data_IF_148467640656
#
_entry.id   IF_148467640656
#
_cell.length_a   1.000
_cell.length_b   1.000
_cell.length_c   1.000
_cell.angle_alpha   90.00
_cell.angle_beta   90.00
_cell.angle_gamma   90.00
#
_symmetry.space_group_name_H-M   'P 1'
#
loop_
_entity.id
_entity.type
_entity.pdbx_description
1 polymer ?
#
# COMPACT_ATOMS: atom_id res chain seq x y z
N UNK A 1 29.35 -21.63 -8.57
CA UNK A 1 29.96 -20.45 -7.73
C UNK A 1 28.15 -20.67 -6.60
N UNK A 2 28.66 -20.48 -5.06
CA UNK A 2 27.46 -20.64 -4.23
C UNK A 2 26.61 -19.26 -3.97
N UNK A 3 25.27 -19.92 -3.97
CA UNK A 3 24.05 -18.91 -3.59
C UNK A 3 23.95 -18.39 -2.75
N UNK A 4 24.94 -17.79 -1.97
CA UNK A 4 25.03 -17.42 -0.41
C UNK A 4 25.45 -15.76 -0.02
N UNK A 5 25.18 -15.17 -0.82
CA UNK A 5 24.95 -13.49 -0.28
C UNK A 5 23.82 -13.13 -0.94
N UNK A 6 22.86 -12.41 -0.08
CA UNK A 6 21.72 -11.97 -0.60
C UNK A 6 22.41 -9.91 -0.80
N UNK A 7 22.16 -9.52 -2.31
CA UNK A 7 23.08 -8.75 -2.66
C UNK A 7 22.74 -7.24 -2.00
N UNK A 8 22.80 -6.70 -1.57
CA UNK A 8 22.71 -5.47 -0.56
C UNK A 8 22.66 -4.50 -1.54
N UNK A 9 22.13 -3.93 -1.87
CA UNK A 9 22.25 -3.16 -2.88
C UNK A 9 21.33 -1.76 -2.08
N UNK A 10 22.01 -0.74 -2.10
CA UNK A 10 21.55 0.67 -1.60
C UNK A 10 20.38 0.88 -2.03
N UNK A 11 19.55 1.73 -1.42
CA UNK A 11 18.46 2.72 -1.85
C UNK A 11 18.75 3.46 -3.12
N UNK A 12 19.63 4.09 -2.86
CA UNK A 12 20.01 5.11 -3.92
C UNK A 12 19.50 4.67 -5.32
N UNK A 13 20.38 3.27 -5.77
CA UNK A 13 19.87 2.56 -6.74
C UNK A 13 18.76 2.07 -6.97
N UNK A 14 17.63 2.54 -6.12
CA UNK A 14 16.12 1.83 -6.61
C UNK A 14 15.58 3.11 -7.21
N UNK A 15 14.80 2.54 -8.52
CA UNK A 15 13.89 3.67 -9.25
C UNK A 15 12.66 4.02 -7.79
N UNK A 16 12.56 5.28 -8.38
CA UNK A 16 12.00 6.17 -7.46
C UNK A 16 10.17 5.20 -7.24
N UNK A 17 9.56 4.96 -7.90
CA UNK A 17 8.42 3.71 -7.59
C UNK A 17 8.66 2.41 -6.98
N UNK A 18 10.00 2.19 -6.68
CA UNK A 18 10.88 0.86 -6.15
C UNK A 18 10.99 1.21 -5.07
N UNK A 19 11.54 2.59 -4.47
CA UNK A 19 12.25 2.99 -3.05
C UNK A 19 10.62 3.16 -2.79
N UNK A 20 9.58 3.79 -3.47
CA UNK A 20 8.24 4.10 -2.54
C UNK A 20 7.22 3.19 -2.27
N UNK A 21 7.59 1.81 -2.78
CA UNK A 21 6.81 0.61 -2.54
C UNK A 21 7.52 0.00 -0.95
N UNK A 22 8.84 -0.05 -0.92
CA UNK A 22 9.67 -0.48 0.08
C UNK A 22 9.32 0.50 0.97
N UNK A 23 8.71 1.75 1.41
CA UNK A 23 8.56 2.83 2.23
C UNK A 23 7.26 2.80 2.45
N UNK A 24 6.28 2.51 1.53
CA UNK A 24 5.02 1.98 1.77
C UNK A 24 4.86 1.17 2.98
N UNK A 25 5.49 -0.10 1.97
CA UNK A 25 5.66 -1.55 3.09
C UNK A 25 6.50 -1.23 4.62
N UNK A 26 7.29 -0.72 4.76
CA UNK A 26 7.66 0.01 6.12
C UNK A 26 7.05 0.55 6.78
N UNK A 27 6.30 1.52 6.08
CA UNK A 27 4.97 2.63 6.92
C UNK A 27 3.75 1.21 7.25
N UNK A 28 3.17 0.46 6.56
CA UNK A 28 2.00 -0.39 6.93
C UNK A 28 2.65 -1.59 8.24
N UNK A 29 4.29 -1.88 7.66
CA UNK A 29 4.97 -2.86 9.05
C UNK A 29 5.12 -1.76 10.61
N UNK A 30 5.30 -0.45 10.15
CA UNK A 30 5.58 0.26 11.27
C UNK A 30 4.28 0.47 11.85
N UNK A 31 3.25 0.60 11.18
CA UNK A 31 1.97 0.96 12.07
C UNK A 31 1.24 -0.08 13.16
N UNK A 32 1.37 -0.98 12.11
CA UNK A 32 1.26 -2.78 13.18
C UNK A 32 1.91 -2.74 14.18
N UNK A 33 3.08 -2.45 14.14
CA UNK A 33 4.11 -2.51 15.84
C UNK A 33 3.77 -1.53 16.62
N UNK A 34 3.14 -0.62 16.33
CA UNK A 34 2.58 0.64 16.86
C UNK A 34 0.74 0.45 17.88
N UNK A 35 0.61 -0.46 16.82
CA UNK A 35 -0.88 -0.50 17.48
C UNK A 35 -0.78 -1.92 17.62
N UNK A 36 0.50 -2.64 18.37
CA UNK A 36 0.36 -3.93 18.62
C UNK A 36 0.25 -3.94 20.32
N UNK A 37 -1.07 -4.26 20.69
CA UNK A 37 -1.08 -4.88 22.10
C UNK A 37 -2.13 -2.95 22.68
N UNK A 38 -2.50 -2.46 21.75
CA UNK A 38 -3.67 -1.41 21.94
C UNK A 38 -4.69 -1.28 21.00
N UNK A 39 -5.38 -0.03 20.91
CA UNK A 39 -6.25 -0.44 19.60
C UNK A 39 -5.78 0.00 18.86
N UNK A 40 -6.52 -0.44 17.68
CA UNK A 40 -6.40 -0.47 16.28
C UNK A 40 -6.93 0.76 15.56
N UNK A 41 -6.05 1.53 15.07
CA UNK A 41 -6.12 2.78 14.57
C UNK A 41 -6.32 2.74 12.83
N UNK A 42 -7.47 3.75 12.62
CA UNK A 42 -7.29 3.84 11.10
C UNK A 42 -6.09 3.80 10.59
N UNK A 43 -5.77 3.37 8.95
CA UNK A 43 -4.85 4.03 8.32
C UNK A 43 -5.12 5.19 6.98
N UNK A 44 -4.63 6.42 7.11
CA UNK A 44 -4.77 7.89 6.59
C UNK A 44 -4.12 7.33 5.20
N UNK A 45 -4.58 7.49 3.89
CA UNK A 45 -3.19 7.66 2.83
C UNK A 45 -4.18 8.16 2.36
N UNK A 46 -2.74 9.23 1.32
CA UNK A 46 -3.25 10.22 0.66
C UNK A 46 -1.99 10.41 -0.62
N UNK A 47 -2.95 10.00 -1.53
CA UNK A 47 -1.87 10.45 -3.16
C UNK A 47 -0.87 8.79 -3.07
N UNK A 48 -1.09 7.89 -1.82
CA UNK A 48 -0.11 6.87 -2.21
C UNK A 48 0.90 6.07 -3.38
N UNK A 49 0.01 5.92 -4.14
CA UNK A 49 0.19 5.09 -5.44
C UNK A 49 0.87 6.31 -6.50
N UNK A 50 1.22 7.67 -6.52
CA UNK A 50 1.31 8.40 -7.22
C UNK A 50 2.85 7.94 -8.31
N UNK A 51 3.58 7.27 -7.47
CA UNK A 51 4.59 6.64 -8.55
C UNK A 51 4.02 5.18 -9.38
N UNK A 52 2.93 4.68 -8.60
CA UNK A 52 2.92 3.27 -9.42
C UNK A 52 2.53 3.11 -10.38
N UNK A 53 3.24 2.07 -10.98
CA UNK A 53 2.37 1.46 -12.27
C UNK A 53 1.12 0.28 -11.89
N UNK A 54 0.55 0.66 -12.43
CA UNK A 54 -0.83 -0.36 -12.69
C UNK A 54 -0.85 -1.80 -11.72
N UNK A 55 0.21 -2.28 -12.27
CA UNK A 55 0.55 -3.58 -11.65
C UNK A 55 1.07 -3.22 -10.07
N UNK A 56 1.40 -2.66 -9.94
CA UNK A 56 1.97 -2.50 -8.58
C UNK A 56 0.86 -1.80 -7.70
N UNK A 57 -0.16 -0.84 -7.90
CA UNK A 57 -0.93 -0.51 -7.72
C UNK A 57 -2.11 -1.23 -7.35
N UNK A 58 -2.49 -2.42 -8.15
CA UNK A 58 -3.24 -3.38 -7.91
C UNK A 58 -2.90 -4.65 -6.79
N UNK A 59 -1.74 -4.89 -6.72
CA UNK A 59 -1.19 -5.46 -5.73
C UNK A 59 -1.25 -4.92 -4.29
N UNK A 60 -1.07 -3.73 -3.85
CA UNK A 60 -0.91 -2.66 -3.28
C UNK A 60 -2.13 -2.71 -2.41
N UNK A 61 -3.25 -2.75 -3.69
CA UNK A 61 -4.69 -2.57 -3.36
C UNK A 61 -5.46 -3.79 -2.95
N UNK A 62 -4.61 -5.10 -3.39
CA UNK A 62 -4.94 -5.94 -2.93
C UNK A 62 -4.63 -6.90 -1.63
N UNK A 63 -3.65 -6.30 -0.62
CA UNK A 63 -2.90 -5.91 0.29
C UNK A 63 -3.85 -5.13 1.32
N UNK A 64 -4.15 -3.87 0.76
CA UNK A 64 -5.24 -3.74 1.68
C UNK A 64 -6.38 -4.00 1.70
N UNK A 65 -6.90 -4.84 0.90
CA UNK A 65 -8.45 -5.28 1.17
C UNK A 65 -7.85 -6.65 1.75
N UNK A 66 -6.79 -7.37 2.03
CA UNK A 66 -6.53 -8.16 2.77
C UNK A 66 -6.95 -7.39 4.03
N UNK A 67 -6.24 -6.80 4.50
CA UNK A 67 -5.73 -5.58 5.71
C UNK A 67 -7.33 -4.67 6.41
N UNK A 68 -8.03 -4.63 5.48
CA UNK A 68 -9.42 -4.11 5.50
C UNK A 68 -10.26 -4.56 6.69
N UNK A 69 -10.19 -5.69 7.37
CA UNK A 69 -11.12 -6.33 8.69
C UNK A 69 -10.53 -6.14 9.67
N UNK A 70 -9.24 -5.94 9.76
CA UNK A 70 -7.91 -5.63 11.49
C UNK A 70 -7.93 -4.15 10.87
N UNK A 71 -8.36 -3.06 10.28
CA UNK A 71 -8.57 -1.69 10.76
C UNK A 71 -9.17 -1.09 9.47
N UNK A 72 -9.99 0.26 10.10
CA UNK A 72 -10.14 1.11 8.73
C UNK A 72 -9.13 1.45 7.87
N UNK A 73 -9.78 1.79 6.30
CA UNK A 73 -8.62 2.25 5.54
C UNK A 73 -9.38 3.15 5.09
N UNK A 74 -8.55 4.17 4.97
CA UNK A 74 -9.26 5.70 3.99
C UNK A 74 -8.30 6.02 3.28
N UNK A 75 -8.46 5.97 1.23
CA UNK A 75 -7.51 6.13 0.56
C UNK A 75 -8.12 7.54 0.52
N UNK A 76 -7.14 8.84 -0.49
CA UNK A 76 -7.50 9.67 -1.11
C UNK A 76 -7.07 9.40 -2.55
N UNK A 77 -7.16 10.00 -3.20
CA UNK A 77 -6.83 9.76 -4.83
C UNK A 77 -7.75 10.88 -5.60
N UNK A 78 -6.73 11.37 -6.68
CA UNK A 78 -7.43 12.08 -7.34
C UNK A 78 -7.36 11.36 -8.71
N UNK A 79 -6.82 10.23 -8.74
CA UNK A 79 -6.61 9.31 -9.93
C UNK A 79 -7.67 8.48 -10.43
N UNK A 80 -8.44 8.60 -11.40
CA UNK A 80 -9.74 8.11 -11.64
C UNK A 80 -9.40 6.14 -11.30
N UNK A 81 -7.80 5.91 -12.36
CA UNK A 81 -7.64 4.34 -12.35
C UNK A 81 -7.82 3.71 -10.75
N UNK A 82 -7.16 4.38 -9.45
CA UNK A 82 -7.36 3.72 -8.30
C UNK A 82 -9.35 3.66 -8.15
N UNK A 83 -9.73 4.00 -7.94
CA UNK A 83 -11.12 4.01 -8.18
C UNK A 83 -11.72 2.92 -9.24
N UNK A 84 -11.34 2.50 -10.06
CA UNK A 84 -11.64 1.61 -11.21
C UNK A 84 -11.32 0.12 -10.47
N UNK A 85 -9.65 -0.10 -10.10
CA UNK A 85 -8.87 -0.79 -9.74
C UNK A 85 -9.76 -1.33 -8.15
N UNK A 86 -10.05 -0.32 -7.81
CA UNK A 86 -10.80 -0.95 -6.37
C UNK A 86 -12.46 -1.41 -6.59
N UNK A 87 -13.13 -0.61 -7.43
CA UNK A 87 -13.93 -1.77 -7.93
C UNK A 87 -14.14 -2.49 -8.64
N UNK A 88 -12.92 -3.26 -9.27
CA UNK A 88 -12.87 -4.19 -9.81
C UNK A 88 -12.52 -5.44 -8.27
N UNK A 89 -11.49 -5.35 -7.57
CA UNK A 89 -11.01 -5.84 -6.55
C UNK A 89 -12.30 -6.11 -5.20
N UNK A 90 -12.70 -4.78 -4.97
CA UNK A 90 -13.28 -4.45 -3.55
C UNK A 90 -15.05 -4.72 -3.79
N UNK A 91 -15.45 -4.74 -4.80
CA UNK A 91 -16.54 -4.58 -5.17
C UNK A 91 -17.57 -3.74 -4.24
N UNK A 92 -18.40 -4.45 -3.69
CA UNK A 92 -19.57 -3.51 -3.24
C UNK A 92 -19.00 -3.49 -1.47
N UNK A 93 -17.75 -4.11 -1.33
CA UNK A 93 -17.18 -3.44 0.23
C UNK A 93 -16.62 -2.47 0.35
N UNK A 94 -16.49 -1.15 -0.49
CA UNK A 94 -16.34 -0.11 -0.83
C UNK A 94 -17.14 1.17 -0.11
N UNK A 95 -16.80 2.03 0.46
CA UNK A 95 -17.43 3.08 0.53
C UNK A 95 -17.11 4.40 -0.22
N UNK A 96 -17.05 4.68 -1.35
CA UNK A 96 -16.58 5.36 -2.25
C UNK A 96 -17.31 7.14 -2.11
N UNK A 97 -16.47 8.33 -2.23
CA UNK A 97 -17.03 9.58 -1.73
C UNK A 97 -16.59 10.95 -2.38
N UNK A 98 -16.84 11.04 -3.41
CA UNK A 98 -16.60 12.58 -4.13
C UNK A 98 -16.12 13.63 -3.74
N UNK A 99 -15.15 14.44 -3.75
CA UNK A 99 -15.22 15.82 -3.03
C UNK A 99 -15.40 16.77 -3.76
#
# INVERSE_FOLDING_TARGET
>A
SDPQEGDVRSVLALSSGTADQMYLALRLATAGMLTSGGESLPLVMDEVFAQFDDKRTELALKYLYSEHRNRQILLFTCKTREVELVREIYGDEMYFVEL
#
